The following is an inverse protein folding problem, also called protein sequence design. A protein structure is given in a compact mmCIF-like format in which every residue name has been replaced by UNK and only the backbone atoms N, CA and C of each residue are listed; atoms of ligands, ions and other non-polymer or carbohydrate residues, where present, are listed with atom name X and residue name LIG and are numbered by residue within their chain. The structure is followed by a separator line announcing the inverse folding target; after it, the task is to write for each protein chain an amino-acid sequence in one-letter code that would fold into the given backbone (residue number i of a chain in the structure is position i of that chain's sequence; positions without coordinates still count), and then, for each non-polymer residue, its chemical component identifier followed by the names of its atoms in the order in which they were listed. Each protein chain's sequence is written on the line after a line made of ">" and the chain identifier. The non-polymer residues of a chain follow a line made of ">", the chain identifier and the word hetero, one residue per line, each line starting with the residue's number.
data_IF_261456775770
#
_entry.id   IF_261456775770
#
_cell.length_a   1.000
_cell.length_b   1.000
_cell.length_c   1.000
_cell.angle_alpha   90.00
_cell.angle_beta   90.00
_cell.angle_gamma   90.00
#
_symmetry.space_group_name_H-M   'P 1'
#
loop_
_entity.id
_entity.type
_entity.pdbx_description
1 polymer ?
#
# COMPACT_ATOMS: atom_id res chain seq x y z
N UNK A 1 14.55 22.13 -15.55
CA UNK A 1 14.06 21.34 -13.95
C UNK A 1 14.58 22.08 -12.92
N UNK A 2 13.75 22.72 -12.03
CA UNK A 2 13.70 23.78 -11.06
C UNK A 2 14.68 22.69 -9.74
N UNK A 3 14.67 21.28 -9.82
CA UNK A 3 15.45 20.53 -8.83
C UNK A 3 16.76 20.35 -9.26
N UNK A 4 17.24 20.81 -10.60
CA UNK A 4 18.21 20.77 -10.51
C UNK A 4 19.24 22.11 -10.60
N UNK A 5 18.70 23.06 -10.47
CA UNK A 5 19.09 24.69 -10.08
C UNK A 5 19.93 24.32 -8.48
N UNK A 6 20.70 25.47 -8.72
CA UNK A 6 22.01 25.50 -7.31
C UNK A 6 21.04 25.33 -6.19
N UNK A 7 20.16 26.81 -6.30
CA UNK A 7 19.59 27.00 -4.39
C UNK A 7 18.61 26.28 -4.20
N UNK A 8 18.02 24.85 -5.09
CA UNK A 8 17.40 24.06 -4.77
C UNK A 8 17.73 23.01 -4.41
N UNK A 9 18.79 22.55 -5.29
CA UNK A 9 19.54 21.20 -5.55
C UNK A 9 20.66 21.04 -4.36
N UNK A 10 21.16 22.43 -3.56
CA UNK A 10 22.37 22.05 -2.64
C UNK A 10 21.95 22.08 -1.47
N UNK A 11 20.53 21.99 -1.09
CA UNK A 11 20.21 22.05 0.48
C UNK A 11 20.99 20.66 1.11
N UNK A 12 20.93 20.69 2.23
CA UNK A 12 21.43 19.37 2.89
C UNK A 12 20.39 18.80 3.66
N UNK A 13 20.28 17.54 3.45
CA UNK A 13 18.73 16.99 4.38
C UNK A 13 18.51 17.20 5.19
N UNK A 14 19.49 17.58 6.08
CA UNK A 14 19.21 18.00 7.90
C UNK A 14 19.60 19.81 7.85
N UNK A 15 18.82 20.36 6.71
CA UNK A 15 19.04 21.62 7.17
C UNK A 15 17.88 22.38 8.21
N UNK A 16 17.83 23.04 9.06
CA UNK A 16 16.61 23.67 9.63
C UNK A 16 15.54 24.05 8.58
N UNK A 17 14.42 23.52 9.15
CA UNK A 17 12.77 23.45 8.38
C UNK A 17 12.84 25.24 8.10
N UNK A 18 12.90 25.89 8.99
CA UNK A 18 12.79 27.63 8.63
C UNK A 18 13.62 27.97 7.59
N UNK A 19 14.74 26.94 7.13
CA UNK A 19 15.54 27.49 6.03
C UNK A 19 15.18 26.56 4.82
N UNK A 20 13.84 25.59 4.79
CA UNK A 20 13.83 25.14 3.95
C UNK A 20 11.97 25.13 4.00
N UNK A 21 11.28 26.46 3.97
CA UNK A 21 9.89 26.08 3.80
C UNK A 21 9.17 25.87 3.00
N UNK A 22 10.34 26.17 1.51
CA UNK A 22 9.10 26.06 0.52
C UNK A 22 9.09 24.45 0.16
N UNK A 23 10.39 23.66 0.69
CA UNK A 23 10.06 22.21 0.54
C UNK A 23 9.31 21.72 1.57
N UNK A 24 9.24 22.01 3.00
CA UNK A 24 8.06 21.93 4.03
C UNK A 24 6.97 21.81 3.05
N UNK A 25 6.40 23.16 2.43
CA UNK A 25 4.79 23.28 1.61
C UNK A 25 4.93 22.20 0.60
N UNK A 26 5.97 22.04 -0.53
CA UNK A 26 5.44 21.18 -1.48
C UNK A 26 5.73 19.54 -0.84
N UNK A 27 5.62 19.26 0.40
CA UNK A 27 6.10 18.12 0.93
C UNK A 27 4.52 17.69 1.62
N UNK A 28 3.85 19.04 2.80
CA UNK A 28 2.80 19.16 3.08
C UNK A 28 1.60 18.98 1.77
N UNK A 29 1.41 19.84 0.82
CA UNK A 29 0.83 19.93 -0.10
C UNK A 29 0.86 18.68 -0.58
N UNK A 30 2.10 17.89 -1.55
CA UNK A 30 1.65 16.44 -1.81
C UNK A 30 1.17 15.13 -0.87
N UNK A 31 1.56 15.38 0.62
CA UNK A 31 0.39 14.45 1.64
C UNK A 31 -0.90 14.66 1.66
N UNK A 32 -1.31 15.73 1.55
CA UNK A 32 -2.82 16.46 1.30
C UNK A 32 -3.48 15.82 0.01
N UNK A 33 -2.83 16.27 -1.23
CA UNK A 33 -3.26 15.75 -2.29
C UNK A 33 -3.31 14.26 -1.91
N UNK A 34 -2.41 13.53 -2.08
CA UNK A 34 -2.45 11.98 -1.98
C UNK A 34 -3.44 11.67 -0.80
N UNK A 35 -3.45 12.34 0.31
CA UNK A 35 -4.94 11.67 0.87
C UNK A 35 -6.33 11.91 0.35
N UNK A 36 -6.34 13.10 -0.81
CA UNK A 36 -7.68 13.44 -1.19
C UNK A 36 -7.84 12.66 -2.25
N UNK A 37 -6.75 12.54 -3.25
CA UNK A 37 -6.60 11.58 -4.13
C UNK A 37 -7.13 9.52 -3.91
N UNK A 38 -6.74 9.13 -3.09
CA UNK A 38 -6.75 7.92 -1.99
C UNK A 38 -8.00 7.68 -0.99
N UNK A 39 -8.35 8.62 -0.80
CA UNK A 39 -9.45 8.76 0.43
C UNK A 39 -9.04 8.19 1.88
N UNK A 40 -7.28 8.19 2.14
CA UNK A 40 -7.16 7.76 3.33
C UNK A 40 -7.19 9.47 4.08
N UNK A 41 -6.84 8.78 5.33
CA UNK A 41 -6.61 9.85 6.17
C UNK A 41 -5.19 10.32 6.88
N UNK A 42 -4.07 9.91 6.07
CA UNK A 42 -2.51 9.91 6.48
C UNK A 42 -2.32 9.51 5.16
N UNK A 43 -1.12 10.38 4.75
CA UNK A 43 0.06 9.97 3.93
C UNK A 43 1.74 9.94 4.60
N UNK A 44 2.41 9.17 4.30
CA UNK A 44 3.63 9.27 4.69
C UNK A 44 4.79 9.45 3.37
N UNK A 45 5.25 10.52 3.17
CA UNK A 45 6.77 10.24 2.15
C UNK A 45 8.14 9.69 2.58
N UNK A 46 8.09 9.17 3.51
CA UNK A 46 9.21 8.55 3.71
C UNK A 46 9.45 7.63 3.04
N UNK A 47 9.06 6.05 2.55
CA UNK A 47 9.56 4.98 2.12
C UNK A 47 9.88 5.97 0.65
N UNK A 48 11.08 5.32 0.20
CA UNK A 48 11.68 5.95 -1.16
C UNK A 48 11.76 4.73 -2.17
N UNK A 49 11.02 3.64 -2.39
CA UNK A 49 10.31 2.65 -2.87
C UNK A 49 9.40 1.98 -2.84
N UNK A 50 9.10 1.51 -4.13
CA UNK A 50 7.39 0.82 -3.28
C UNK A 50 7.74 -0.85 -3.02
N UNK A 51 8.68 -1.07 -2.65
CA UNK A 51 9.11 -2.35 -1.52
C UNK A 51 9.08 -1.81 -0.40
N UNK A 52 9.92 -0.86 -0.19
CA UNK A 52 9.46 -0.25 1.59
C UNK A 52 8.67 0.48 1.85
N UNK A 53 7.30 1.11 0.80
CA UNK A 53 6.10 1.32 1.19
C UNK A 53 5.59 0.18 1.46
N UNK A 54 5.68 -1.28 0.53
CA UNK A 54 5.10 -2.36 1.23
C UNK A 54 5.36 -3.26 2.58
N UNK A 55 6.64 -2.89 2.51
CA UNK A 55 7.25 -3.30 3.93
C UNK A 55 6.53 -2.36 5.45
N UNK A 56 6.63 -0.89 4.81
CA UNK A 56 6.22 -0.06 5.95
C UNK A 56 5.02 -0.45 6.23
N UNK A 57 3.81 -0.37 5.52
CA UNK A 57 2.52 -0.54 5.66
C UNK A 57 2.22 -1.88 6.60
N UNK A 58 2.87 -2.80 5.99
CA UNK A 58 3.04 -4.16 6.80
C UNK A 58 3.46 -4.00 8.53
N UNK A 59 4.42 -3.30 8.55
CA UNK A 59 4.63 -2.81 9.79
C UNK A 59 3.58 -1.95 10.32
N UNK A 60 2.84 -0.98 9.77
CA UNK A 60 2.18 -0.28 10.12
C UNK A 60 0.80 -1.55 10.98
N UNK A 61 0.26 -2.15 10.12
CA UNK A 61 -0.65 -3.27 10.21
C UNK A 61 -0.54 -4.10 11.39
N UNK A 62 1.04 -4.31 11.62
CA UNK A 62 1.69 -5.11 12.88
C UNK A 62 1.29 -4.34 13.76
N UNK A 63 1.76 -2.96 13.72
CA UNK A 63 2.23 -1.99 14.83
C UNK A 63 0.51 -2.05 15.81
N UNK A 64 -0.90 -1.90 14.17
CA UNK A 64 -1.82 -1.75 14.40
C UNK A 64 -2.61 -2.93 15.74
N UNK A 65 -2.31 -3.99 15.38
CA UNK A 65 -2.55 -5.68 16.04
C UNK A 65 -1.79 -5.11 17.21
N UNK A 66 -0.44 -5.11 17.44
CA UNK A 66 0.21 -4.71 18.72
C UNK A 66 -0.45 -4.03 19.89
N UNK A 67 -0.55 -2.88 19.40
CA UNK A 67 -1.13 -1.54 20.30
C UNK A 67 -2.83 -2.26 20.70
N UNK A 68 -3.53 -2.83 20.00
CA UNK A 68 -5.00 -3.40 20.34
C UNK A 68 -4.61 -4.79 21.31
N UNK A 69 -3.39 -5.05 21.60
CA UNK A 69 -2.90 -6.59 22.15
C UNK A 69 -3.55 -8.00 21.41
N UNK A 70 -3.42 -7.49 19.87
CA UNK A 70 -3.31 -8.98 19.20
C UNK A 70 -2.43 -9.07 18.29
N UNK A 71 -1.10 -8.97 18.63
CA UNK A 71 -0.15 -9.05 18.65
C UNK A 71 0.32 -10.52 18.03
N UNK A 72 -0.32 -11.53 18.32
CA UNK A 72 -0.50 -13.10 17.41
C UNK A 72 -0.66 -12.98 16.27
N UNK A 73 -1.56 -12.01 16.41
CA UNK A 73 -2.05 -12.22 14.34
C UNK A 73 -0.48 -12.01 13.28
N UNK A 74 -0.39 -12.80 12.88
CA UNK A 74 0.86 -13.13 11.75
C UNK A 74 0.53 -13.99 10.72
N UNK A 75 -0.63 -13.61 9.97
CA UNK A 75 -0.96 -14.34 8.93
C UNK A 75 -1.19 -13.29 8.04
N UNK A 76 -0.93 -12.69 7.13
CA UNK A 76 -1.11 -12.40 5.61
C UNK A 76 -1.36 -13.46 4.31
N UNK A 77 -2.40 -12.98 4.17
CA UNK A 77 -3.39 -13.98 2.60
C UNK A 77 -2.34 -12.80 1.64
N UNK A 78 -2.67 -13.48 0.89
CA UNK A 78 -1.86 -13.54 -0.48
C UNK A 78 -2.22 -14.30 -1.59
N UNK A 79 -3.25 -13.66 -2.50
CA UNK A 79 -3.92 -13.88 -3.79
C UNK A 79 -2.74 -14.14 -5.12
N UNK A 80 -3.04 -15.19 -5.67
CA UNK A 80 -1.70 -15.79 -6.71
C UNK A 80 -1.70 -14.79 -7.98
N UNK A 81 -2.26 -13.82 -7.74
CA UNK A 81 -2.72 -12.50 -9.00
C UNK A 81 -1.88 -11.19 -8.11
N UNK A 82 -1.44 -11.76 -6.79
CA UNK A 82 -0.54 -10.21 -6.51
C UNK A 82 0.78 -9.78 -6.83
N UNK A 83 1.41 -8.99 -6.70
CA UNK A 83 2.70 -8.56 -7.04
C UNK A 83 3.70 -9.63 -6.43
N UNK A 84 4.31 -10.07 -7.27
CA UNK A 84 5.58 -11.01 -6.93
C UNK A 84 6.46 -10.30 -5.59
N UNK A 85 6.48 -9.61 -5.13
CA UNK A 85 7.25 -8.79 -4.05
C UNK A 85 6.73 -8.74 -2.93
N UNK A 86 4.88 -9.38 -2.82
CA UNK A 86 3.87 -9.14 -1.85
C UNK A 86 4.78 -9.88 -0.80
N UNK A 87 4.59 -11.45 -0.92
CA UNK A 87 4.93 -12.42 -0.37
C UNK A 87 6.27 -12.07 0.80
N UNK A 88 7.32 -11.57 -0.17
CA UNK A 88 8.96 -11.10 0.30
C UNK A 88 8.92 -9.94 1.16
N UNK A 89 7.96 -9.15 1.04
CA UNK A 89 7.57 -8.17 1.83
C UNK A 89 6.66 -8.01 3.43
N UNK A 90 6.15 -9.21 2.86
CA UNK A 90 4.73 -10.45 4.52
C UNK A 90 5.78 -10.76 5.51
N UNK A 91 6.99 -12.09 4.92
CA UNK A 91 7.71 -12.64 5.49
C UNK A 91 8.66 -11.19 6.11
N UNK A 92 9.55 -10.65 5.27
CA UNK A 92 10.22 -9.46 5.84
C UNK A 92 9.90 -8.79 7.08
N UNK A 93 8.00 -8.53 6.83
CA UNK A 93 7.37 -8.12 8.12
C UNK A 93 7.16 -9.00 9.13
N UNK A 94 7.49 -10.41 9.00
CA UNK A 94 7.42 -11.22 10.28
C UNK A 94 6.09 -11.90 10.29
N UNK A 95 5.13 -12.28 8.70
CA UNK A 95 4.20 -12.43 8.40
C UNK A 95 4.67 -13.93 7.80
N UNK A 96 3.58 -14.66 8.48
CA UNK A 96 2.96 -15.86 7.80
C UNK A 96 2.39 -15.97 6.44
N UNK A 97 2.76 -15.98 5.18
CA UNK A 97 1.75 -16.03 3.97
C UNK A 97 1.36 -17.04 3.99
N UNK A 98 0.17 -16.66 3.38
CA UNK A 98 -1.18 -18.07 2.98
C UNK A 98 -1.54 -17.52 1.62
N UNK A 99 -1.63 -18.85 0.55
CA UNK A 99 -2.22 -18.55 -0.76
C UNK A 99 -3.56 -18.41 -1.29
N UNK A 100 -4.16 -17.61 -1.07
CA UNK A 100 -5.25 -17.75 -2.36
C UNK A 100 -5.61 -17.66 -3.41
N UNK A 101 -6.63 -18.80 -3.73
CA UNK A 101 -6.56 -19.20 -5.20
C UNK A 101 -7.39 -17.88 -5.95
N UNK A 102 -7.00 -18.12 -7.28
CA UNK A 102 -7.79 -17.12 -8.55
C UNK A 102 -8.52 -18.32 -9.47
N UNK A 103 -9.08 -17.65 -9.82
CA UNK A 103 -10.46 -18.77 -10.72
C UNK A 103 -9.85 -18.76 -12.07
N UNK A 104 -10.51 -19.19 -13.05
CA UNK A 104 -10.14 -19.23 -14.42
C UNK A 104 -9.93 -18.29 -15.38
N UNK A 105 -10.62 -16.98 -14.68
CA UNK A 105 -10.44 -15.59 -15.64
C UNK A 105 -10.03 -15.15 -14.88
N UNK A 106 -8.78 -15.29 -13.76
CA UNK A 106 -7.94 -14.63 -13.06
C UNK A 106 -8.74 -13.84 -11.65
N UNK A 107 -10.09 -13.39 -11.83
CA UNK A 107 -10.33 -13.18 -10.58
C UNK A 107 -9.90 -13.88 -8.93
N UNK A 108 -9.76 -13.27 -7.83
CA UNK A 108 -9.93 -14.10 -6.67
C UNK A 108 -11.06 -14.66 -6.18
N UNK A 109 -11.07 -16.22 -6.13
CA UNK A 109 -11.77 -17.46 -5.30
C UNK A 109 -11.83 -16.77 -4.24
N UNK A 110 -13.33 -16.19 -4.34
CA UNK A 110 -13.61 -15.74 -3.11
C UNK A 110 -14.16 -17.20 -1.97
N UNK A 111 -14.49 -18.13 -2.78
CA UNK A 111 -15.10 -19.52 -1.83
C UNK A 111 -13.34 -19.60 -1.19
N UNK A 112 -12.35 -20.10 -2.01
CA UNK A 112 -10.93 -20.16 -1.34
C UNK A 112 -11.12 -19.20 -0.36
N UNK A 113 -11.08 -17.56 -0.62
CA UNK A 113 -10.48 -16.94 0.52
C UNK A 113 -11.39 -16.70 1.78
N UNK A 114 -12.92 -16.60 1.49
CA UNK A 114 -13.47 -16.94 2.48
C UNK A 114 -13.08 -18.13 3.55
N UNK A 115 -13.01 -19.50 3.44
CA UNK A 115 -12.35 -20.34 4.23
C UNK A 115 -10.62 -20.36 4.64
N UNK A 116 -10.22 -19.44 4.00
CA UNK A 116 -8.73 -19.33 4.39
C UNK A 116 -8.84 -18.09 5.01
N UNK A 117 -9.63 -17.17 5.52
CA UNK A 117 -10.07 -16.42 7.13
C UNK A 117 -10.77 -16.82 7.67
N UNK A 118 -10.97 -18.11 7.58
CA UNK A 118 -12.27 -18.21 8.44
C UNK A 118 -11.14 -19.41 9.15
N UNK A 119 -10.64 -20.55 8.15
CA UNK A 119 -9.36 -21.37 9.16
C UNK A 119 -7.97 -20.32 9.93
N UNK A 120 -7.54 -19.36 9.37
CA UNK A 120 -6.80 -18.20 10.25
C UNK A 120 -7.37 -17.04 10.91
N UNK A 121 -8.57 -17.44 11.06
CA UNK A 121 -9.48 -15.77 12.14
C UNK A 121 -8.92 -15.23 12.71
N UNK A 122 -8.38 -16.49 14.03
CA UNK A 122 -7.22 -16.08 15.24
C UNK A 122 -6.45 -15.45 15.05
N UNK A 123 -5.84 -15.46 13.53
CA UNK A 123 -4.32 -14.93 13.68
C UNK A 123 -4.18 -14.20 12.33
N UNK A 124 -5.54 -13.98 11.31
CA UNK A 124 -5.37 -13.14 10.44
C UNK A 124 -4.82 -11.41 10.99
N UNK A 125 -3.78 -11.48 10.02
CA UNK A 125 -3.43 -10.18 10.29
C UNK A 125 -3.73 -8.96 9.10
N UNK A 126 -3.59 -9.69 8.00
CA UNK A 126 -3.85 -9.06 6.79
C UNK A 126 -4.07 -9.48 5.55
N UNK A 127 -4.82 -9.04 4.60
CA UNK A 127 -4.85 -9.38 3.10
C UNK A 127 -3.64 -8.44 2.35
N UNK A 128 -2.93 -9.04 1.50
CA UNK A 128 -2.19 -8.04 0.54
C UNK A 128 -2.69 -8.27 -1.18
N UNK A 129 -3.30 -7.51 -1.56
CA UNK A 129 -3.91 -7.28 -3.01
C UNK A 129 -3.29 -6.67 -3.90
N UNK A 130 -2.97 -6.75 -4.96
CA UNK A 130 -2.80 -5.90 -5.78
C UNK A 130 -3.97 -5.40 -6.71
N UNK A 131 -4.53 -3.95 -7.27
CA UNK A 131 -5.54 -3.73 -7.68
C UNK A 131 -5.08 -2.69 -8.69
N UNK A 132 -5.70 -2.66 -10.08
CA UNK A 132 -6.09 -3.63 -10.52
C UNK A 132 -4.93 -4.95 -10.71
N UNK A 133 -5.23 -6.39 -10.75
CA UNK A 133 -4.28 -7.37 -10.31
C UNK A 133 -3.36 -7.43 -11.51
N UNK A 134 -2.25 -8.39 -11.37
CA UNK A 134 -1.00 -8.21 -12.16
C UNK A 134 -1.60 -8.87 -13.55
N UNK A 135 -2.32 -9.45 -13.79
CA UNK A 135 -3.11 -10.01 -14.42
C UNK A 135 -4.35 -9.19 -15.51
N UNK A 136 -4.28 -7.82 -15.40
CA UNK A 136 -4.99 -6.64 -15.47
C UNK A 136 -6.61 -6.61 -15.04
N UNK A 137 -6.67 -7.49 -14.28
CA UNK A 137 -8.11 -7.74 -13.87
C UNK A 137 -8.87 -6.83 -12.94
N UNK A 138 -9.65 -6.31 -13.01
CA UNK A 138 -10.25 -5.38 -12.15
C UNK A 138 -11.94 -6.17 -11.16
N UNK A 139 -11.08 -6.26 -9.80
CA UNK A 139 -11.68 -7.45 -8.82
C UNK A 139 -13.14 -6.76 -8.70
N UNK A 140 -14.01 -7.54 -9.15
CA UNK A 140 -15.84 -6.94 -8.92
C UNK A 140 -16.12 -6.92 -7.57
N UNK A 141 -15.78 -8.12 -7.34
CA UNK A 141 -15.81 -8.41 -5.20
C UNK A 141 -14.68 -7.80 -4.52
N UNK A 142 -14.08 -6.78 -5.18
CA UNK A 142 -13.16 -6.16 -3.92
C UNK A 142 -13.49 -5.89 -2.96
N UNK A 143 -14.55 -4.94 -2.81
CA UNK A 143 -15.71 -4.39 -1.36
C UNK A 143 -15.58 -5.82 -0.44
N UNK A 144 -16.53 -6.80 -1.22
CA UNK A 144 -16.88 -7.97 -0.56
C UNK A 144 -15.43 -8.70 0.05
N UNK A 145 -14.60 -8.83 -0.48
CA UNK A 145 -13.21 -9.17 -0.19
C UNK A 145 -12.70 -8.64 0.94
N UNK A 146 -12.88 -6.71 1.43
CA UNK A 146 -12.29 -6.07 2.44
C UNK A 146 -13.58 -6.43 3.44
N UNK A 147 -14.78 -6.88 3.33
CA UNK A 147 -15.94 -6.96 4.63
C UNK A 147 -15.36 -8.68 5.46
N UNK A 148 -15.13 -9.31 4.40
CA UNK A 148 -14.68 -10.54 4.78
C UNK A 148 -13.31 -10.79 6.11
N UNK A 149 -12.06 -9.61 5.22
CA UNK A 149 -11.00 -9.80 5.93
C UNK A 149 -11.31 -9.04 7.10
N UNK A 150 -12.44 -8.03 7.22
CA UNK A 150 -12.27 -7.25 8.31
C UNK A 150 -13.24 -8.14 9.26
N UNK A 151 -14.36 -8.66 9.42
CA UNK A 151 -14.89 -9.98 9.92
C UNK A 151 -14.20 -10.64 10.56
N UNK A 152 -13.25 -11.24 10.07
CA UNK A 152 -12.32 -11.88 10.30
C UNK A 152 -10.88 -11.31 11.04
N UNK A 153 -10.99 -10.31 11.42
CA UNK A 153 -9.94 -9.05 12.32
C UNK A 153 -8.85 -9.24 11.74
N UNK A 154 -8.67 -9.24 10.09
CA UNK A 154 -7.75 -8.76 9.39
C UNK A 154 -7.70 -7.42 8.73
N UNK A 155 -6.85 -6.91 8.31
CA UNK A 155 -6.55 -5.34 7.77
C UNK A 155 -6.38 -6.03 5.93
N UNK A 156 -6.81 -4.62 5.44
CA UNK A 156 -6.71 -4.64 3.91
C UNK A 156 -5.67 -3.80 3.74
N UNK A 157 -4.54 -4.50 3.09
CA UNK A 157 -3.35 -3.80 2.73
C UNK A 157 -3.52 -3.56 0.72
N UNK A 158 -3.67 -2.54 0.38
CA UNK A 158 -4.14 -2.56 -1.16
C UNK A 158 -2.84 -2.46 -1.71
N UNK A 159 -1.72 -2.86 -3.05
CA UNK A 159 -0.76 -2.62 -3.42
C UNK A 159 -1.21 -1.63 -4.80
N UNK A 160 -1.10 -0.06 -4.49
CA UNK A 160 -1.48 0.79 -5.43
C UNK A 160 -0.69 1.27 -6.16
N UNK A 161 0.44 0.61 -6.36
CA UNK A 161 1.88 0.79 -7.06
C UNK A 161 1.78 1.77 -8.24
N UNK A 162 0.43 1.12 -9.02
CA UNK A 162 -0.27 1.59 -10.59
C UNK A 162 -1.64 1.92 -10.17
N UNK A 163 -1.83 3.62 -10.00
CA UNK A 163 -3.06 3.77 -9.60
C UNK A 163 -3.56 4.80 -10.74
N UNK A 164 -2.88 4.49 -12.14
CA UNK A 164 -3.74 5.13 -13.31
C UNK A 164 -4.94 4.46 -13.86
N UNK A 165 -5.30 3.55 -13.21
CA UNK A 165 -6.91 2.52 -13.42
C UNK A 165 -7.80 3.32 -12.06
N UNK A 166 -7.24 3.74 -11.06
CA UNK A 166 -7.99 4.48 -10.44
C UNK A 166 -8.06 5.99 -10.04
N UNK A 167 -7.54 6.61 -10.39
CA UNK A 167 -7.12 8.46 -10.08
C UNK A 167 -8.35 8.89 -10.46
N UNK A 168 -9.05 9.78 -10.03
CA UNK A 168 -10.36 10.28 -10.34
C UNK A 168 -11.66 9.14 -10.71
N UNK A 169 -11.73 7.86 -10.84
CA UNK A 169 -12.44 7.22 -10.76
C UNK A 169 -13.13 6.54 -9.37
N UNK A 170 -11.86 5.97 -8.69
CA UNK A 170 -12.25 5.20 -7.25
C UNK A 170 -11.00 5.84 -6.33
N UNK A 171 -11.39 5.66 -4.94
CA UNK A 171 -10.17 5.79 -4.06
C UNK A 171 -10.33 4.26 -3.40
N UNK A 172 -9.07 4.07 -2.75
CA UNK A 172 -8.59 3.20 -2.08
C UNK A 172 -9.00 2.98 -0.44
N UNK A 173 -9.34 4.23 -0.41
CA UNK A 173 -9.85 4.34 1.24
C UNK A 173 -11.35 4.13 1.12
N UNK A 174 -12.28 4.37 -0.01
CA UNK A 174 -13.49 4.14 -0.18
C UNK A 174 -14.24 3.11 -0.72
N UNK A 175 -13.24 1.80 -1.02
CA UNK A 175 -13.11 0.67 -1.12
C UNK A 175 -13.04 0.03 -0.13
N UNK A 176 -12.15 0.23 1.17
CA UNK A 176 -12.40 -0.57 2.53
C UNK A 176 -11.02 -0.79 2.36
N UNK A 177 -9.72 -0.51 1.64
CA UNK A 177 -8.18 -0.51 2.36
C UNK A 177 -8.32 0.36 3.09
N UNK A 178 -7.45 -0.23 4.28
CA UNK A 178 -7.20 0.46 5.80
C UNK A 178 -5.45 0.72 4.94
N UNK A 179 -4.68 0.07 4.27
CA UNK A 179 -3.35 0.61 4.09
C UNK A 179 -2.82 0.62 2.74
N UNK A 180 -2.03 1.49 1.85
CA UNK A 180 -1.90 0.98 0.61
C UNK A 180 -0.51 2.14 0.40
N UNK A 181 0.30 1.79 -0.38
CA UNK A 181 1.40 2.65 -1.61
C UNK A 181 0.82 2.60 -2.49
N UNK A 182 1.90 3.95 -2.64
CA UNK A 182 1.73 4.25 -4.09
C UNK A 182 2.99 4.63 -4.46
N UNK A 183 3.44 4.64 -5.66
CA UNK A 183 4.73 4.52 -6.72
C UNK A 183 4.34 6.27 -7.45
N UNK A 184 4.90 7.03 -7.14
CA UNK A 184 5.01 8.40 -7.41
C UNK A 184 5.88 8.34 -8.81
N UNK A 185 6.45 7.56 -9.31
CA UNK A 185 7.61 7.09 -10.53
C UNK A 185 6.90 6.55 -11.35
N UNK A 186 5.36 6.35 -10.93
CA UNK A 186 5.04 5.59 -12.06
C UNK A 186 3.39 6.26 -12.58
N UNK A 187 2.25 6.62 -11.65
CA UNK A 187 1.44 7.25 -12.39
C UNK A 187 1.68 8.68 -12.23
N UNK A 188 2.00 9.20 -11.29
CA UNK A 188 2.14 10.66 -11.04
C UNK A 188 3.69 11.56 -11.36
N UNK A 189 4.60 10.46 -12.37
CA UNK A 189 5.55 11.09 -13.05
C UNK A 189 6.65 11.98 -11.95
N UNK A 190 7.02 11.61 -11.25
CA UNK A 190 8.62 12.04 -10.66
C UNK A 190 9.78 11.91 -11.54
N UNK A 191 10.74 12.86 -11.76
CA UNK A 191 12.44 12.47 -11.72
C UNK A 191 12.98 11.51 -10.96
N UNK A 192 13.31 10.33 -11.76
CA UNK A 192 14.10 8.95 -10.78
C UNK A 192 15.23 8.73 -11.73
N UNK A 193 16.09 9.48 -12.69
CA UNK A 193 17.27 9.31 -13.35
C UNK A 193 17.14 8.43 -14.37
N UNK A 194 15.97 8.24 -14.96
CA UNK A 194 15.28 7.55 -15.85
C UNK A 194 15.28 5.99 -15.88
N UNK A 195 14.68 6.01 -14.32
CA UNK A 195 14.62 4.19 -13.94
C UNK A 195 15.48 3.85 -12.51
N UNK A 196 15.05 3.09 -11.94
CA UNK A 196 15.49 2.80 -10.48
C UNK A 196 13.92 3.36 -9.28
N UNK A 197 14.51 3.03 -7.97
CA UNK A 197 13.66 3.64 -6.96
C UNK A 197 13.62 4.79 -6.84
N UNK A 198 11.64 5.47 -6.52
CA UNK A 198 11.68 6.83 -7.13
C UNK A 198 10.99 6.80 -5.57
N UNK A 199 9.82 7.25 -5.46
CA UNK A 199 9.01 7.24 -4.07
C UNK A 199 8.01 6.44 -3.61
N UNK A 200 7.56 5.94 -2.72
CA UNK A 200 6.39 4.36 -2.58
C UNK A 200 6.42 5.09 -1.00
N UNK A 201 5.22 6.41 -1.12
CA UNK A 201 3.66 7.23 -0.06
C UNK A 201 3.24 5.74 0.61
N UNK A 202 2.79 5.86 1.76
CA UNK A 202 2.28 5.15 2.93
C UNK A 202 0.86 5.21 2.75
N UNK A 203 -0.01 5.08 2.77
CA UNK A 203 -1.80 5.81 3.15
C UNK A 203 -1.74 5.00 4.23
N UNK A 204 -2.55 5.68 5.09
CA UNK A 204 -3.72 4.84 6.42
C UNK A 204 -5.11 5.47 6.50
#
# INVERSE_FOLDING_TARGET
>A
VPLSWPDLADLHPFVPVEQAEGYAQILSDLERWLCEVTGFSAVSLQPNAGSQGEYTGLLVIRAFHQLRGEGHRDVCLIPVSAHGTNPASAVMAGMKVVAVACDEHGNIDMADLEARAAEHSARLAAIMVTYPSTHGVFEEAIGRLCEIVHAHGGQVYLDGANMNAQVGLCRPGDIGADVSHLNLHKTFCIPHGGGGPGMGPIGV
#
